data_IF_990901067886
#
_entry.id   IF_990901067886
#
_cell.length_a   1.000
_cell.length_b   1.000
_cell.length_c   1.000
_cell.angle_alpha   90.00
_cell.angle_beta   90.00
_cell.angle_gamma   90.00
#
_symmetry.space_group_name_H-M   'P 1'
#
loop_
_entity.id
_entity.type
_entity.pdbx_description
1 polymer ?
#
# COMPACT_ATOMS: atom_id res chain seq x y z
N UNK A 1 6.30 -22.87 -2.59
CA UNK A 1 6.62 -21.43 -3.59
C UNK A 1 6.07 -20.25 -3.12
N UNK A 2 7.03 -20.06 -2.01
CA UNK A 2 6.36 -18.43 -1.62
C UNK A 2 6.61 -17.35 -2.41
N UNK A 3 5.82 -16.93 -3.40
CA UNK A 3 5.75 -15.47 -4.24
C UNK A 3 6.61 -14.71 -3.58
N UNK A 4 7.94 -14.28 -3.65
CA UNK A 4 8.73 -13.31 -2.95
C UNK A 4 8.09 -11.71 -3.29
N UNK A 5 6.93 -11.11 -2.63
CA UNK A 5 6.02 -10.07 -2.58
C UNK A 5 7.32 -9.38 -2.22
N UNK A 6 7.74 -8.15 -3.06
CA UNK A 6 8.39 -7.44 -3.18
C UNK A 6 8.07 -6.37 -2.49
N UNK A 7 8.00 -6.10 -1.23
CA UNK A 7 7.20 -4.87 -0.78
C UNK A 7 7.88 -3.83 -0.52
N UNK A 8 7.36 -2.82 -0.56
CA UNK A 8 8.25 -1.15 -0.89
C UNK A 8 7.03 -0.63 0.63
N UNK A 9 8.26 -0.14 1.43
CA UNK A 9 7.75 0.53 2.56
C UNK A 9 7.36 2.00 2.15
N UNK A 10 6.53 2.76 2.72
CA UNK A 10 5.96 4.10 2.18
C UNK A 10 7.29 5.06 3.09
N UNK A 11 7.65 6.24 2.58
CA UNK A 11 8.41 7.04 3.25
C UNK A 11 8.12 7.76 4.10
N UNK A 12 7.18 7.92 4.49
CA UNK A 12 5.91 8.16 5.68
C UNK A 12 6.15 6.91 6.84
N UNK A 13 6.91 6.17 6.52
CA UNK A 13 6.97 5.32 7.51
C UNK A 13 7.68 5.11 8.51
N UNK A 14 8.43 6.65 8.96
CA UNK A 14 9.48 6.70 10.00
C UNK A 14 9.31 6.39 11.47
N UNK A 15 10.52 6.33 12.30
CA UNK A 15 10.37 6.05 13.78
C UNK A 15 9.84 6.94 14.81
N UNK A 16 9.20 8.09 14.18
CA UNK A 16 8.22 8.87 15.29
C UNK A 16 7.00 8.48 15.51
N UNK A 17 6.33 8.62 16.88
CA UNK A 17 5.16 8.48 17.27
C UNK A 17 4.39 8.77 16.03
N UNK A 18 3.29 8.68 15.48
CA UNK A 18 2.39 9.23 14.68
C UNK A 18 2.45 8.68 12.87
N UNK A 19 3.43 7.99 12.45
CA UNK A 19 4.25 7.54 11.70
C UNK A 19 2.61 6.30 11.12
N UNK A 20 2.21 6.99 10.05
CA UNK A 20 1.19 5.91 8.96
C UNK A 20 1.97 5.13 8.02
N UNK A 21 2.45 3.73 9.07
CA UNK A 21 3.25 3.01 7.94
C UNK A 21 2.73 1.67 7.22
N UNK A 22 2.62 2.65 6.40
CA UNK A 22 2.36 1.56 4.80
C UNK A 22 3.10 0.65 4.18
N UNK A 23 2.58 -0.37 3.84
CA UNK A 23 3.54 -1.30 2.72
C UNK A 23 2.84 -1.58 1.89
N UNK A 24 3.45 -1.57 0.49
CA UNK A 24 2.97 -2.19 -0.85
C UNK A 24 3.26 -3.28 -1.31
N UNK A 25 2.91 -3.64 -2.22
CA UNK A 25 3.36 -5.19 -3.08
C UNK A 25 2.59 -5.50 -4.35
N UNK A 26 3.21 -5.10 -5.94
CA UNK A 26 2.69 -5.78 -6.63
C UNK A 26 2.62 -6.94 -7.08
N UNK A 27 1.47 -7.78 -7.15
CA UNK A 27 1.31 -8.98 -7.30
C UNK A 27 0.81 -10.08 -8.50
N UNK A 28 1.18 -9.04 -9.88
CA UNK A 28 0.63 -8.87 -11.12
C UNK A 28 -0.64 -8.54 -11.28
N UNK A 29 -2.14 -9.10 -11.64
CA UNK A 29 -2.84 -8.29 -11.49
C UNK A 29 -3.52 -7.58 -10.48
N UNK A 30 -3.15 -8.02 -9.30
CA UNK A 30 -3.23 -7.00 -8.00
C UNK A 30 -2.33 -6.08 -7.58
N UNK A 31 -2.62 -5.28 -6.20
CA UNK A 31 -1.89 -4.70 -5.51
C UNK A 31 -2.12 -5.00 -4.07
N UNK A 32 -1.56 -5.26 -3.01
CA UNK A 32 -1.18 -5.38 -2.03
C UNK A 32 -0.62 -4.43 -1.02
N UNK A 33 -1.65 -4.14 -0.04
CA UNK A 33 -1.69 -2.93 1.05
C UNK A 33 -1.59 -3.34 2.28
N UNK A 34 -0.74 -3.18 3.50
CA UNK A 34 -0.53 -3.91 4.49
C UNK A 34 0.11 -2.84 5.42
N UNK A 35 -0.60 -2.47 6.51
CA UNK A 35 0.16 -1.71 7.51
C UNK A 35 1.50 -3.13 8.05
N UNK A 36 2.83 -1.56 7.84
CA UNK A 36 4.05 -2.38 8.30
C UNK A 36 4.45 -2.44 9.50
N UNK A 37 3.21 -2.49 11.01
CA UNK A 37 3.33 -2.83 12.02
C UNK A 37 2.81 -3.79 12.06
N UNK A 38 2.00 -4.42 11.70
CA UNK A 38 1.65 -5.74 11.47
C UNK A 38 1.58 -6.80 10.17
N UNK A 39 3.15 -7.32 9.90
CA UNK A 39 3.20 -7.94 8.68
C UNK A 39 2.58 -8.58 8.24
N UNK A 40 2.28 -9.66 9.45
CA UNK A 40 1.83 -11.25 9.60
C UNK A 40 0.02 -11.28 9.29
N UNK A 41 -0.54 -9.81 9.52
CA UNK A 41 -1.57 -9.78 9.40
C UNK A 41 -2.29 -9.65 7.73
N UNK A 42 -2.95 -10.36 7.03
CA UNK A 42 -3.43 -10.55 5.77
C UNK A 42 -3.32 -8.96 4.90
N UNK A 43 -2.83 -9.21 3.90
CA UNK A 43 -3.13 -7.56 3.50
C UNK A 43 -4.36 -7.36 2.49
N UNK A 44 -5.06 -6.18 2.47
CA UNK A 44 -5.86 -5.84 1.24
C UNK A 44 -5.47 -5.86 0.05
N UNK A 45 -6.07 -6.24 -0.65
CA UNK A 45 -5.86 -6.70 -2.16
C UNK A 45 -6.77 -5.99 -3.19
N UNK A 46 -6.38 -5.34 -4.17
CA UNK A 46 -7.15 -4.65 -5.52
C UNK A 46 -6.45 -4.89 -6.17
N UNK A 47 -7.48 -4.89 -8.25
CA UNK A 47 -6.94 -5.07 -8.84
C UNK A 47 -6.43 -3.73 -9.15
N UNK A 48 -5.58 -3.58 -10.16
CA UNK A 48 -3.76 -2.47 -10.45
C UNK A 48 -4.94 -2.25 -11.05
N UNK A 49 -5.80 -2.22 -11.79
CA UNK A 49 -7.09 -1.38 -12.59
C UNK A 49 -7.80 -0.62 -12.01
N UNK A 50 -8.51 -1.07 -10.77
CA UNK A 50 -9.20 0.03 -9.78
C UNK A 50 -7.98 0.41 -8.88
N UNK A 51 -6.91 0.17 -8.31
CA UNK A 51 -5.91 0.37 -7.66
C UNK A 51 -5.26 2.25 -8.76
N UNK A 52 -4.97 2.00 -9.55
CA UNK A 52 -4.40 3.43 -10.36
C UNK A 52 -5.34 4.71 -10.22
N UNK A 53 -6.80 4.43 -11.13
CA UNK A 53 -7.79 5.67 -10.84
C UNK A 53 -8.08 5.90 -9.51
N UNK A 54 -8.14 4.95 -8.10
CA UNK A 54 -7.86 5.38 -6.78
C UNK A 54 -7.13 6.37 -6.42
N UNK A 55 -6.21 6.37 -7.00
CA UNK A 55 -4.93 6.99 -6.42
C UNK A 55 -4.45 8.09 -7.08
N UNK A 56 -5.44 8.60 -8.10
CA UNK A 56 -5.38 9.93 -9.13
C UNK A 56 -6.50 10.47 -8.70
N UNK A 57 -7.44 9.74 -8.05
CA UNK A 57 -8.69 10.43 -7.22
C UNK A 57 -7.80 11.05 -6.09
N UNK A 58 -7.49 10.64 -5.19
CA UNK A 58 -6.72 10.94 -3.90
C UNK A 58 -5.78 12.08 -4.18
N UNK A 59 -4.73 11.93 -5.52
CA UNK A 59 -4.00 12.83 -5.40
C UNK A 59 -4.41 14.39 -6.28
N UNK A 60 -5.84 13.80 -6.65
CA UNK A 60 -6.64 15.63 -7.73
C UNK A 60 -7.34 16.26 -6.49
N UNK A 61 -7.23 16.37 -5.33
CA UNK A 61 -7.97 16.94 -3.71
C UNK A 61 -8.94 17.83 -4.72
N UNK A 62 -9.69 17.62 -4.18
CA UNK A 62 -10.72 18.99 -4.41
C UNK A 62 -10.36 19.97 -3.37
N UNK A 63 -10.19 21.31 -3.63
CA UNK A 63 -10.12 22.34 -3.07
C UNK A 63 -11.21 22.57 -1.86
N UNK A 64 -10.78 22.14 -0.59
CA UNK A 64 -11.56 22.59 0.42
C UNK A 64 -10.55 22.31 1.53
#
# INVERSE_FOLDING_TARGET
MTLSCHWRKSSYSGGGDGNNCVEIAHLGPHIAVRDSKSPTRTPVTFPTTAFAPFLHALKATPER
#
